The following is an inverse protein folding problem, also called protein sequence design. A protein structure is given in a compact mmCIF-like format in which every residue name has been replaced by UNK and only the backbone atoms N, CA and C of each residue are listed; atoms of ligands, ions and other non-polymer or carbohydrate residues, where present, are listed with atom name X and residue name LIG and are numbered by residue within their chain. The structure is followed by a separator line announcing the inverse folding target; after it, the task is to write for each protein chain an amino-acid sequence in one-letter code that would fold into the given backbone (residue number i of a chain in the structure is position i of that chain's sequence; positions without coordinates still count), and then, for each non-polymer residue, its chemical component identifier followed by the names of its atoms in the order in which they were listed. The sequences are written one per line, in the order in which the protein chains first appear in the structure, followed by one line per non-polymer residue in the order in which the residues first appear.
data_IF_884180015212
#
_entry.id   IF_884180015212
#
_cell.length_a   1.000
_cell.length_b   1.000
_cell.length_c   1.000
_cell.angle_alpha   90.00
_cell.angle_beta   90.00
_cell.angle_gamma   90.00
#
_symmetry.space_group_name_H-M   'P 1'
#
loop_
_entity.id
_entity.type
_entity.pdbx_description
1 polymer ?
#
# COMPACT_ATOMS: atom_id res chain seq x y z
N UNK A 1 4.06 13.66 6.93
CA UNK A 1 3.63 12.17 7.27
C UNK A 1 3.08 11.74 5.78
N UNK A 2 2.71 12.30 5.20
CA UNK A 2 2.12 11.83 3.38
C UNK A 2 3.02 11.88 2.65
N UNK A 3 3.72 12.68 2.90
CA UNK A 3 5.46 12.63 1.92
C UNK A 3 5.93 10.95 1.77
N UNK A 4 6.50 10.36 3.07
CA UNK A 4 6.64 9.05 3.48
C UNK A 4 5.97 8.37 2.61
N UNK A 5 4.83 8.57 3.34
CA UNK A 5 3.40 7.46 2.41
C UNK A 5 3.51 7.82 0.95
N UNK A 6 3.27 8.89 0.40
CA UNK A 6 4.01 9.19 -1.32
C UNK A 6 4.86 8.44 -1.65
N UNK A 7 6.26 8.71 -0.79
CA UNK A 7 7.74 7.90 -1.62
C UNK A 7 7.32 6.49 -0.84
N UNK A 8 6.90 5.70 -0.32
CA UNK A 8 7.17 4.48 -0.41
C UNK A 8 5.95 4.03 -1.06
N UNK A 9 4.55 4.50 -1.63
CA UNK A 9 3.94 4.12 -3.02
C UNK A 9 4.76 4.08 -4.27
N UNK A 10 5.44 5.24 -4.16
CA UNK A 10 6.51 5.71 -5.97
C UNK A 10 7.71 3.83 -5.49
N UNK A 11 7.90 4.00 -4.35
CA UNK A 11 9.17 2.86 -4.30
C UNK A 11 8.53 1.74 -4.59
N UNK A 12 6.90 1.47 -4.13
CA UNK A 12 6.27 -0.01 -4.30
C UNK A 12 5.95 -0.02 -6.21
N UNK A 13 6.19 0.81 -6.59
CA UNK A 13 5.57 1.64 -8.39
C UNK A 13 6.87 0.98 -8.67
N UNK A 14 7.69 1.64 -8.46
CA UNK A 14 9.35 1.59 -9.34
C UNK A 14 9.46 -0.29 -8.96
N UNK A 15 9.10 -0.72 -7.80
CA UNK A 15 10.20 -2.14 -7.74
C UNK A 15 8.87 -2.94 -8.31
N UNK A 16 7.28 -2.44 -8.45
CA UNK A 16 6.58 -3.85 -9.63
C UNK A 16 7.24 -3.34 -11.14
N UNK A 17 7.67 -2.26 -11.32
CA UNK A 17 8.24 -2.16 -12.90
C UNK A 17 9.81 -3.11 -13.15
N UNK A 18 10.34 -3.27 -12.22
CA UNK A 18 11.69 -3.94 -12.18
C UNK A 18 11.59 -5.67 -12.01
N UNK A 19 10.58 -5.74 -11.19
CA UNK A 19 10.42 -7.23 -10.58
C UNK A 19 9.66 -7.91 -12.06
N UNK A 20 9.27 -7.53 -13.00
CA UNK A 20 8.97 -8.38 -13.78
C UNK A 20 7.36 -8.50 -13.45
N UNK A 21 6.62 -9.66 -14.82
CA UNK A 21 5.36 -9.87 -14.36
C UNK A 21 5.21 -10.70 -13.22
N UNK A 22 4.10 -9.85 -12.78
CA UNK A 22 3.31 -9.77 -11.32
C UNK A 22 1.85 -10.83 -11.70
N UNK A 23 1.54 -11.95 -10.92
CA UNK A 23 0.63 -12.41 -10.71
C UNK A 23 -0.43 -12.02 -10.79
N UNK A 24 -1.43 -12.04 -11.83
CA UNK A 24 -2.68 -11.56 -11.93
C UNK A 24 -3.65 -10.81 -10.19
N UNK A 25 -3.79 -11.93 -9.96
CA UNK A 25 -4.14 -11.95 -8.43
C UNK A 25 -3.92 -10.84 -7.68
N UNK A 26 -2.36 -11.17 -7.65
CA UNK A 26 -1.56 -9.90 -6.75
C UNK A 26 -1.62 -8.68 -7.41
N UNK A 27 -1.45 -8.52 -8.30
CA UNK A 27 -1.34 -7.27 -9.39
C UNK A 27 -2.65 -6.46 -9.03
N UNK A 28 -4.05 -7.52 -9.02
CA UNK A 28 -5.55 -6.69 -8.36
C UNK A 28 -5.58 -6.14 -6.94
N UNK A 29 -5.22 -7.10 -6.41
CA UNK A 29 -4.82 -7.00 -4.92
C UNK A 29 -4.15 -5.47 -5.01
N UNK A 30 -2.74 -5.76 -5.14
CA UNK A 30 -1.56 -4.60 -5.39
C UNK A 30 -2.73 -3.26 -5.90
N UNK A 31 -3.25 -3.12 -6.78
CA UNK A 31 -4.19 -1.71 -7.59
C UNK A 31 -4.65 -1.38 -6.50
N UNK A 32 -5.79 -2.53 -6.00
CA UNK A 32 -6.65 -2.06 -4.73
C UNK A 32 -6.28 -1.26 -3.86
N UNK A 33 -5.22 -1.89 -3.03
CA UNK A 33 -4.66 -0.92 -2.40
C UNK A 33 -3.65 0.03 -2.54
N UNK A 34 -3.65 0.15 -3.94
CA UNK A 34 -3.12 1.35 -3.88
C UNK A 34 -4.34 2.43 -3.78
N UNK A 35 -5.52 2.16 -4.83
CA UNK A 35 -6.46 3.08 -5.12
C UNK A 35 -6.70 3.82 -3.60
N UNK A 36 -6.76 2.57 -2.57
CA UNK A 36 -7.47 2.83 -1.48
C UNK A 36 -6.43 4.10 -0.56
N UNK A 37 -5.08 3.75 -0.58
CA UNK A 37 -4.21 4.79 -0.46
C UNK A 37 -4.11 6.06 -0.72
N UNK A 38 -4.80 6.56 -2.16
CA UNK A 38 -4.68 7.20 -2.79
C UNK A 38 -5.63 8.16 -2.29
N UNK A 39 -6.87 7.56 -2.20
CA UNK A 39 -8.51 7.53 -1.75
C UNK A 39 -8.16 8.58 -0.59
N UNK A 40 -7.50 7.50 0.47
CA UNK A 40 -6.95 8.19 2.35
C UNK A 40 -6.51 9.34 1.84
N UNK A 41 -5.46 9.66 0.67
CA UNK A 41 -4.49 10.99 1.23
C UNK A 41 -5.37 12.04 0.57
N UNK A 42 -6.23 11.72 -0.41
CA UNK A 42 -7.26 12.92 -1.06
C UNK A 42 -8.42 12.68 0.14
N UNK A 43 -8.89 12.06 1.00
CA UNK A 43 -9.54 12.91 2.06
C UNK A 43 -8.77 13.29 3.29
N UNK A 44 -7.45 13.49 3.51
CA UNK A 44 -6.57 13.68 4.41
C UNK A 44 -6.95 15.45 4.14
N UNK A 45 -6.02 15.26 2.15
CA UNK A 45 -5.58 16.91 1.85
C UNK A 45 -6.79 17.60 2.18
N UNK A 46 -8.09 16.98 1.67
CA UNK A 46 -9.24 17.52 2.20
C UNK A 46 -10.03 17.70 3.65
N UNK A 47 -9.34 17.29 4.39
CA UNK A 47 -9.50 17.25 5.84
C UNK A 47 -10.86 17.17 6.20
N UNK A 48 -11.65 16.04 5.35
CA UNK A 48 -12.52 15.37 5.25
C UNK A 48 -12.52 14.24 6.70
N UNK A 49 -13.58 14.11 7.33
CA UNK A 49 -13.40 13.02 8.56
C UNK A 49 -14.94 12.57 8.34
N UNK A 50 -14.48 11.26 7.56
CA UNK A 50 -15.38 10.48 7.17
C UNK A 50 -15.15 9.02 8.06
N UNK A 51 -16.09 8.64 8.75
CA UNK A 51 -15.87 7.99 9.67
C UNK A 51 -16.46 6.13 9.27
N UNK A 52 -17.03 6.52 8.67
CA UNK A 52 -17.16 5.04 7.49
C UNK A 52 -16.20 4.88 6.50
N UNK A 53 -14.91 5.70 6.71
CA UNK A 53 -13.31 5.22 6.13
C UNK A 53 -13.33 3.78 5.48
N UNK A 54 -13.57 3.39 4.30
CA UNK A 54 -12.67 2.29 3.63
C UNK A 54 -11.62 2.19 3.83
N UNK A 55 -10.76 3.18 4.34
CA UNK A 55 -9.26 2.95 4.45
C UNK A 55 -9.15 2.11 5.62
N UNK A 56 -9.96 1.98 6.25
CA UNK A 56 -9.93 1.13 7.62
C UNK A 56 -8.70 0.05 7.47
N UNK A 57 -8.09 -0.57 8.16
CA UNK A 57 -7.10 -1.96 7.88
C UNK A 57 -6.03 -1.80 6.70
N UNK A 58 -5.95 -0.92 6.36
CA UNK A 58 -4.64 -0.76 5.23
C UNK A 58 -3.49 -1.25 5.53
N UNK A 59 -3.09 -1.13 7.21
CA UNK A 59 -1.76 -1.45 7.38
C UNK A 59 -1.80 -2.88 7.28
N UNK A 60 -3.06 -3.08 7.55
CA UNK A 60 -3.28 -4.95 7.56
C UNK A 60 -3.20 -5.79 5.92
N UNK A 61 -3.84 -4.74 5.27
CA UNK A 61 -3.82 -5.37 4.06
C UNK A 61 -2.34 -5.45 3.35
N UNK A 62 -1.76 -4.32 3.82
CA UNK A 62 -0.16 -4.12 3.75
C UNK A 62 0.31 -5.33 3.67
N UNK A 63 0.19 -5.52 5.36
CA UNK A 63 1.13 -6.98 5.80
C UNK A 63 0.81 -8.32 5.42
N UNK A 64 -0.81 -8.39 4.75
CA UNK A 64 -0.96 -9.96 4.50
C UNK A 64 -0.61 -9.40 2.90
N UNK A 65 -0.52 -8.64 1.89
CA UNK A 65 -0.01 -8.78 0.67
C UNK A 65 1.37 -8.82 0.70
N UNK A 66 2.27 -8.27 1.81
CA UNK A 66 3.64 -8.42 2.30
C UNK A 66 4.25 -9.98 2.24
N UNK A 67 3.23 -10.53 2.83
CA UNK A 67 3.37 -11.91 3.18
C UNK A 67 3.37 -12.73 2.08
N UNK A 68 2.43 -12.69 0.83
CA UNK A 68 2.07 -13.12 -0.03
C UNK A 68 2.92 -13.10 -1.12
N UNK A 69 3.08 -11.69 -1.19
CA UNK A 69 4.91 -11.53 -2.14
C UNK A 69 6.16 -11.93 -1.73
N UNK A 70 6.31 -12.35 -0.47
CA UNK A 70 7.56 -12.93 -0.24
C UNK A 70 8.15 -14.10 -0.79
N UNK A 71 6.29 -15.05 -0.75
CA UNK A 71 6.49 -15.93 -1.68
C UNK A 71 7.01 -16.50 -2.97
N UNK A 72 6.07 -15.66 -3.47
CA UNK A 72 6.24 -15.18 -5.11
C UNK A 72 7.22 -14.50 -5.35
N UNK A 73 7.42 -13.12 -4.67
CA UNK A 73 8.25 -11.97 -5.05
C UNK A 73 8.74 -11.24 -4.36
N UNK A 74 10.13 -12.22 -3.91
CA UNK A 74 9.83 -11.50 -2.75
C UNK A 74 10.76 -10.22 -2.41
N UNK A 75 11.22 -9.60 -4.08
CA UNK A 75 11.38 -8.05 -4.41
C UNK A 75 11.02 -7.15 -4.15
N UNK A 76 9.35 -7.49 -4.11
CA UNK A 76 8.42 -6.49 -3.63
C UNK A 76 7.86 -6.47 -2.14
N UNK A 77 8.55 -7.89 -1.33
CA UNK A 77 7.99 -7.73 0.34
C UNK A 77 8.88 -6.87 0.94
N UNK A 78 10.09 -6.21 0.67
CA UNK A 78 10.43 -4.69 1.46
C UNK A 78 9.82 -3.74 1.21
N UNK A 79 9.25 -3.36 0.04
CA UNK A 79 8.45 -2.55 -0.38
C UNK A 79 7.16 -2.00 0.02
N UNK A 80 6.12 -3.32 0.49
CA UNK A 80 4.81 -3.64 0.98
C UNK A 80 5.11 -3.52 2.74
N UNK A 81 6.23 -4.40 3.21
CA UNK A 81 6.31 -4.32 4.60
C UNK A 81 6.44 -2.75 4.94
N UNK A 82 7.45 -1.73 4.15
CA UNK A 82 7.77 -0.53 5.09
C UNK A 82 6.64 -0.09 4.35
N UNK A 83 5.48 -0.10 3.65
CA UNK A 83 4.08 0.69 3.65
C UNK A 83 3.17 0.47 4.51
N UNK A 84 3.65 -0.90 4.58
CA UNK A 84 2.39 -0.92 6.28
C UNK A 84 3.06 -0.40 7.49
N UNK A 85 4.54 -0.49 7.63
CA UNK A 85 4.73 0.04 8.74
C UNK A 85 4.44 1.71 8.90
N UNK A 86 4.30 2.17 7.52
CA UNK A 86 3.55 4.17 7.42
C UNK A 86 2.49 3.92 8.15
N UNK A 87 2.04 3.20 7.50
CA UNK A 87 0.07 3.44 7.59
C UNK A 87 -0.40 2.69 8.92
N UNK A 88 0.37 1.47 9.82
CA UNK A 88 0.30 1.53 11.55
C UNK A 88 0.94 2.77 11.69
N UNK A 89 1.40 3.45 11.55
CA UNK A 89 2.57 4.36 12.18
C UNK A 89 1.34 5.35 12.11
N UNK A 90 0.65 5.68 11.27
CA UNK A 90 -0.39 6.50 10.99
C UNK A 90 -1.77 6.26 12.03
N UNK A 91 -1.58 4.67 12.35
CA UNK A 91 -3.38 4.48 12.72
C UNK A 91 -4.06 4.00 11.79
N UNK A 92 -3.70 3.41 10.77
CA UNK A 92 -4.61 2.83 9.75
C UNK A 92 -4.55 1.69 9.45
#
# INVERSE_FOLDING_TARGET
MDSKLKESLQQLHSALETSGPVDEELHGLLQKLDVDIKLLMEKRAAQEQDEESTTYGLAERSQELSAKFAVKHPKLEPALRELGEILANMGI
#
